data_IF_678939813360
#
_entry.id   IF_678939813360
#
_cell.length_a   1.000
_cell.length_b   1.000
_cell.length_c   1.000
_cell.angle_alpha   90.00
_cell.angle_beta   90.00
_cell.angle_gamma   90.00
#
_symmetry.space_group_name_H-M   'P 1'
#
loop_
_entity.id
_entity.type
_entity.pdbx_description
1 polymer ?
#
# COMPACT_ATOMS: atom_id res chain seq x y z
N UNK A 1 1.63 14.93 -0.15
CA UNK A 1 0.81 15.01 1.21
C UNK A 1 1.40 14.11 2.62
N UNK A 2 1.98 15.53 3.28
CA UNK A 2 2.86 15.38 4.35
C UNK A 2 2.14 14.35 5.73
N UNK A 3 0.80 14.23 5.43
CA UNK A 3 -0.41 13.73 6.30
C UNK A 3 -0.40 12.24 5.93
N UNK A 4 -0.03 11.93 4.49
CA UNK A 4 0.00 10.39 4.29
C UNK A 4 0.11 9.56 5.09
N UNK A 5 1.80 9.29 5.72
CA UNK A 5 2.36 8.69 6.73
C UNK A 5 2.00 8.77 7.91
N UNK A 6 0.70 9.27 8.75
CA UNK A 6 0.19 9.89 9.51
C UNK A 6 -0.47 8.82 10.10
N UNK A 7 -1.14 7.78 8.91
CA UNK A 7 -2.33 6.89 9.56
C UNK A 7 -1.68 5.58 9.05
N UNK A 8 -2.13 4.31 9.75
CA UNK A 8 -2.36 2.86 9.53
C UNK A 8 -2.21 2.28 7.88
N UNK A 9 -2.95 2.78 6.92
CA UNK A 9 -3.56 2.90 5.95
C UNK A 9 -2.93 4.09 4.76
N UNK A 10 -2.12 3.77 3.84
CA UNK A 10 -2.26 4.30 3.00
C UNK A 10 -3.23 4.82 1.78
N UNK A 11 -4.12 5.95 2.20
CA UNK A 11 -5.23 6.36 1.57
C UNK A 11 -5.00 7.75 1.00
N UNK A 12 -5.34 6.94 -0.78
CA UNK A 12 -5.21 7.84 -2.19
C UNK A 12 -6.21 8.03 -2.92
N UNK A 13 -7.13 9.71 -2.37
CA UNK A 13 -8.39 9.76 -3.38
C UNK A 13 -8.16 10.54 -4.42
N UNK A 14 -8.23 10.27 -5.57
CA UNK A 14 -8.03 10.67 -7.20
C UNK A 14 -9.49 11.22 -7.40
N UNK A 15 -9.33 12.10 -8.66
CA UNK A 15 -10.27 12.39 -9.58
C UNK A 15 -10.45 11.69 -10.69
N UNK A 16 -11.42 11.22 -11.20
CA UNK A 16 -11.20 11.23 -12.53
C UNK A 16 -10.89 11.19 -13.35
N UNK A 17 -9.46 9.85 -14.15
CA UNK A 17 -8.93 10.34 -15.21
C UNK A 17 -7.53 10.31 -14.53
N UNK A 18 -7.57 10.73 -13.03
CA UNK A 18 -5.80 10.95 -12.89
C UNK A 18 -4.90 9.68 -13.12
N UNK A 19 -5.68 8.50 -12.76
CA UNK A 19 -5.08 6.86 -13.79
C UNK A 19 -6.21 6.45 -13.93
N UNK A 20 -5.54 5.29 -15.07
CA UNK A 20 -6.44 4.16 -15.25
C UNK A 20 -6.65 3.16 -14.17
N UNK A 21 -8.05 2.72 -13.94
CA UNK A 21 -8.62 2.61 -13.19
C UNK A 21 -7.46 0.81 -13.27
N UNK A 22 -7.15 0.22 -14.49
CA UNK A 22 -6.71 -1.16 -14.19
C UNK A 22 -5.44 -0.86 -14.09
N UNK A 23 -4.58 -0.21 -13.71
CA UNK A 23 -3.03 0.12 -13.15
C UNK A 23 -3.29 0.30 -11.50
N UNK A 24 -4.63 0.93 -11.00
CA UNK A 24 -4.94 1.35 -9.49
C UNK A 24 -4.14 0.05 -8.88
N UNK A 25 -4.64 -1.09 -8.70
CA UNK A 25 -4.48 -2.71 -8.21
C UNK A 25 -2.89 -2.38 -8.32
N UNK A 26 -2.26 -2.80 -9.38
CA UNK A 26 -0.46 -2.47 -9.33
C UNK A 26 0.25 -1.19 -8.24
N UNK A 27 -0.37 -0.32 -8.63
CA UNK A 27 0.16 0.97 -8.43
C UNK A 27 -0.22 1.05 -6.48
N UNK A 28 -1.43 0.59 -6.11
CA UNK A 28 -1.28 -0.01 -4.94
C UNK A 28 -0.85 -1.08 -4.27
N UNK A 29 -0.17 -2.16 -4.52
CA UNK A 29 0.71 -3.48 -4.65
C UNK A 29 2.34 -2.31 -4.46
N UNK A 30 2.71 -1.35 -5.35
CA UNK A 30 4.13 -0.88 -5.20
C UNK A 30 4.23 0.09 -4.19
N UNK A 31 3.41 0.80 -3.71
CA UNK A 31 3.32 1.82 -2.35
C UNK A 31 3.13 0.67 -1.45
N UNK A 32 2.00 -0.21 -1.62
CA UNK A 32 1.85 -1.53 -0.09
C UNK A 32 3.50 -1.68 0.56
N UNK A 33 4.05 -2.26 -1.08
CA UNK A 33 5.96 -3.15 -1.15
C UNK A 33 6.62 -2.28 -0.70
N UNK A 34 6.79 -0.48 -1.00
CA UNK A 34 7.30 0.57 -0.58
C UNK A 34 7.60 0.94 0.46
N UNK A 35 6.39 1.20 1.63
CA UNK A 35 5.94 1.67 2.86
C UNK A 35 5.63 0.68 4.03
N UNK A 36 5.52 -0.79 3.38
CA UNK A 36 4.91 -1.26 4.08
C UNK A 36 3.60 -1.79 4.91
N UNK A 37 2.92 -0.81 4.09
CA UNK A 37 1.72 -0.32 4.87
C UNK A 37 0.30 -0.87 3.48
N UNK A 38 -0.40 -1.34 4.30
CA UNK A 38 -1.83 -1.41 3.50
C UNK A 38 -2.42 0.00 2.90
N UNK A 39 -2.32 -0.41 1.36
CA UNK A 39 -2.50 1.00 0.97
C UNK A 39 -4.00 0.76 0.14
N UNK A 40 -4.47 1.73 -0.11
CA UNK A 40 -5.88 2.03 -1.22
C UNK A 40 -5.85 3.02 -1.95
N UNK A 41 -6.10 2.35 -3.40
CA UNK A 41 -6.11 3.93 -4.67
C UNK A 41 -7.63 3.79 -5.18
N UNK A 42 -8.21 4.97 -4.82
CA UNK A 42 -9.75 5.10 -4.76
C UNK A 42 -9.79 6.06 -5.58
N UNK A 43 -10.69 6.27 -6.51
CA UNK A 43 -11.43 7.00 -7.53
C UNK A 43 -12.31 7.58 -7.35
N UNK A 44 -12.49 8.91 -7.37
CA UNK A 44 -14.33 9.54 -7.22
C UNK A 44 -15.34 9.15 -7.92
N UNK A 45 -16.05 8.43 -7.69
CA UNK A 45 -17.43 8.46 -8.45
C UNK A 45 -18.94 9.29 -7.86
N UNK A 46 -19.42 9.65 -8.83
CA UNK A 46 -20.76 10.40 -8.64
C UNK A 46 -21.99 8.71 -8.85
N UNK A 47 -22.47 8.61 -7.74
CA UNK A 47 -24.17 7.70 -7.49
C UNK A 47 -25.19 8.11 -7.21
N UNK A 48 -26.22 8.15 -8.22
CA UNK A 48 -27.65 8.38 -8.06
C UNK A 48 -27.94 7.69 -7.74
N UNK A 49 -28.57 8.05 -6.47
CA UNK A 49 -29.47 6.67 -5.85
C UNK A 49 -30.78 7.47 -5.66
N UNK A 50 -32.05 6.71 -5.32
CA UNK A 50 -33.10 7.00 -5.23
C UNK A 50 -33.56 6.89 -3.77
N UNK A 51 -33.88 7.81 -2.97
CA UNK A 51 -34.40 7.60 -1.40
C UNK A 51 -35.47 7.07 -1.68
N UNK A 52 -35.51 5.56 -1.17
CA UNK A 52 -37.06 4.86 -0.89
C UNK A 52 -37.44 5.24 0.53
N UNK A 53 -36.57 5.90 1.36
CA UNK A 53 -37.32 5.95 2.54
C UNK A 53 -37.50 7.36 2.99
N UNK A 54 -36.89 8.36 2.61
CA UNK A 54 -38.05 9.78 2.35
C UNK A 54 -39.06 9.70 2.67
N UNK A 55 -39.41 10.51 3.14
CA UNK A 55 -41.11 10.91 3.55
C UNK A 55 -41.59 11.64 2.22
N UNK A 56 -40.76 12.33 1.00
CA UNK A 56 -41.42 12.73 0.24
C UNK A 56 -41.87 11.55 -1.08
N UNK A 57 -43.14 11.86 -0.96
CA UNK A 57 -43.72 11.40 -2.51
C UNK A 57 -44.01 12.63 -3.65
N UNK A 58 -43.43 12.10 -4.63
CA UNK A 58 -42.19 10.93 -5.08
C UNK A 58 -40.90 11.05 -4.35
N UNK A 59 -40.39 10.02 -4.23
CA UNK A 59 -39.09 10.23 -3.54
C UNK A 59 -37.62 10.56 -4.80
N UNK A 60 -37.38 11.80 -4.07
CA UNK A 60 -35.89 12.74 -5.38
C UNK A 60 -35.09 11.84 -5.16
N UNK A 61 -34.56 11.82 -6.53
CA UNK A 61 -32.75 11.46 -6.52
C UNK A 61 -32.04 11.82 -5.68
N UNK A 62 -30.73 11.58 -5.44
CA UNK A 62 -29.80 12.66 -4.74
C UNK A 62 -28.74 11.96 -5.04
N UNK A 63 -27.63 12.57 -5.20
CA UNK A 63 -26.04 12.22 -5.59
C UNK A 63 -25.52 11.99 -4.40
N UNK A 64 -25.00 10.51 -4.50
CA UNK A 64 -24.05 10.32 -3.36
C UNK A 64 -22.81 10.08 -4.16
N UNK A 65 -21.72 10.64 -3.75
CA UNK A 65 -20.07 10.98 -3.87
C UNK A 65 -19.46 9.37 -3.00
N UNK A 66 -19.01 8.52 -3.58
CA UNK A 66 -18.56 7.50 -3.42
C UNK A 66 -16.89 7.50 -3.47
N UNK A 67 -15.67 6.94 -2.99
CA UNK A 67 -14.37 6.89 -3.53
C UNK A 67 -14.19 5.30 -3.53
N UNK A 68 -13.95 4.82 -5.08
CA UNK A 68 -14.09 3.81 -5.32
C UNK A 68 -12.69 2.94 -5.55
N UNK A 69 -12.20 2.09 -5.40
CA UNK A 69 -11.14 0.91 -6.47
C UNK A 69 -10.12 -0.25 -6.15
N UNK A 70 -8.86 0.06 -5.87
CA UNK A 70 -8.43 -1.06 -5.46
C UNK A 70 -7.53 -1.03 -4.20
N UNK A 71 -7.33 -2.08 -2.91
CA UNK A 71 -7.19 -1.88 -1.89
C UNK A 71 -5.94 -3.61 -1.81
N UNK A 72 -5.03 -3.26 -0.90
CA UNK A 72 -3.91 -4.20 -0.54
C UNK A 72 -3.53 -4.00 0.51
N UNK A 73 -3.76 -5.43 1.26
CA UNK A 73 -3.11 -5.68 2.51
C UNK A 73 -1.70 -5.72 2.54
N UNK A 74 -1.20 -5.84 4.12
CA UNK A 74 -0.01 -6.02 3.99
C UNK A 74 0.66 -6.64 4.60
N UNK A 75 0.72 -8.39 3.82
CA UNK A 75 1.32 -9.58 5.29
C UNK A 75 2.64 -9.48 5.47
N UNK A 76 3.25 -8.63 5.15
CA UNK A 76 4.59 -8.25 5.91
C UNK A 76 4.68 -7.67 7.37
N UNK A 77 3.68 -7.04 7.67
CA UNK A 77 3.00 -6.19 8.85
C UNK A 77 1.98 -6.97 9.74
N UNK A 78 2.22 -8.56 9.59
CA UNK A 78 1.45 -9.21 9.91
C UNK A 78 -0.63 -8.98 9.69
N UNK A 79 -0.59 -7.86 8.29
CA UNK A 79 -1.89 -7.74 8.46
C UNK A 79 -2.41 -8.42 7.16
N UNK A 80 -2.76 -9.66 7.15
CA UNK A 80 -3.32 -10.82 6.39
C UNK A 80 -4.63 -10.86 5.78
N UNK A 81 -5.63 -10.14 6.87
CA UNK A 81 -7.02 -10.08 6.57
C UNK A 81 -7.58 -8.31 6.21
N UNK A 82 -7.05 -8.03 5.64
CA UNK A 82 -7.39 -6.47 5.59
C UNK A 82 -8.64 -6.19 5.09
N UNK A 83 -9.11 -6.90 4.29
CA UNK A 83 -10.61 -7.00 3.87
C UNK A 83 -11.64 -6.98 5.15
N UNK A 84 -11.44 -8.27 5.95
CA UNK A 84 -12.10 -8.20 6.66
C UNK A 84 -12.33 -7.03 7.96
N UNK A 85 -10.83 -6.02 8.29
CA UNK A 85 -10.73 -4.81 8.44
C UNK A 85 -11.07 -4.03 8.54
N UNK A 86 -11.06 -4.08 7.19
CA UNK A 86 -12.25 -2.37 6.73
C UNK A 86 -13.73 -3.36 6.62
N UNK A 87 -13.95 -4.21 6.92
CA UNK A 87 -15.51 -4.79 7.01
C UNK A 87 -15.83 -4.19 8.67
N UNK A 88 -15.12 -4.88 9.05
CA UNK A 88 -15.44 -3.95 10.34
C UNK A 88 -15.51 -3.06 11.34
N UNK A 89 -15.25 -1.96 10.08
CA UNK A 89 -15.41 -0.47 10.39
C UNK A 89 -16.22 0.35 10.49
N UNK A 90 -17.12 -0.83 9.37
CA UNK A 90 -19.23 -0.66 9.27
C UNK A 90 -19.25 0.82 8.84
N UNK A 91 -18.39 1.16 8.02
CA UNK A 91 -18.49 2.50 7.10
C UNK A 91 -17.86 2.69 5.89
N UNK A 92 -17.55 1.45 5.43
CA UNK A 92 -17.81 1.13 3.95
C UNK A 92 -18.78 0.61 2.90
N UNK A 93 -18.95 1.21 1.77
CA UNK A 93 -20.36 0.45 1.19
C UNK A 93 -19.83 -0.34 0.00
N UNK A 94 -18.82 -0.78 0.12
CA UNK A 94 -17.79 -2.27 -1.07
C UNK A 94 -16.68 -2.70 -0.32
N UNK A 95 -16.60 -4.24 -0.13
CA UNK A 95 -15.22 -4.97 -0.47
C UNK A 95 -15.69 -6.35 -1.20
N UNK A 96 -14.93 -5.88 -2.34
CA UNK A 96 -15.20 -7.01 -2.82
C UNK A 96 -13.83 -7.84 -3.46
N UNK A 97 -13.72 -9.30 -3.71
CA UNK A 97 -12.39 -10.16 -3.48
C UNK A 97 -11.45 -10.92 -2.31
N UNK A 98 -10.29 -11.10 -2.54
CA UNK A 98 -9.67 -11.80 -1.68
C UNK A 98 -9.17 -10.80 -0.18
N UNK A 99 -9.18 -11.31 0.52
CA UNK A 99 -8.78 -10.69 2.24
C UNK A 99 -7.58 -9.77 1.88
N UNK A 100 -6.16 -10.13 0.91
CA UNK A 100 -5.19 -9.10 1.01
C UNK A 100 -4.92 -8.36 -0.14
N UNK A 101 -6.02 -8.53 -1.22
CA UNK A 101 -6.32 -7.47 -2.13
C UNK A 101 -7.88 -7.32 -3.06
N UNK A 102 -8.51 -6.45 -3.03
CA UNK A 102 -9.74 -6.20 -3.07
C UNK A 102 -10.61 -5.44 -3.76
N UNK A 103 -11.51 -4.79 -4.10
CA UNK A 103 -12.33 -3.78 -4.29
C UNK A 103 -12.79 -3.38 -3.20
N UNK A 104 -12.46 -1.91 -3.11
CA UNK A 104 -13.04 -1.24 -1.95
C UNK A 104 -13.34 0.40 -2.56
N UNK A 105 -14.89 0.05 -1.63
CA UNK A 105 -15.81 1.57 -1.83
C UNK A 105 -15.96 2.36 -0.45
N UNK A 106 -15.76 3.28 -0.93
CA UNK A 106 -15.76 4.68 0.66
C UNK A 106 -16.89 5.71 0.48
N UNK A 107 -17.87 5.73 0.78
CA UNK A 107 -18.40 7.23 0.88
C UNK A 107 -18.09 8.57 1.31
N UNK A 108 -18.14 9.58 0.65
CA UNK A 108 -16.86 10.53 0.70
C UNK A 108 -16.99 11.30 2.34
N UNK A 109 -18.33 11.06 2.98
CA UNK A 109 -18.77 11.22 4.54
C UNK A 109 -17.98 10.72 5.20
N UNK A 110 -17.53 9.10 4.47
CA UNK A 110 -17.24 8.41 6.07
C UNK A 110 -15.54 8.17 5.36
N UNK A 111 -14.70 9.02 4.80
CA UNK A 111 -13.36 8.86 4.60
C UNK A 111 -12.45 9.46 5.80
N UNK A 112 -12.66 10.28 6.50
CA UNK A 112 -11.95 10.57 7.81
C UNK A 112 -12.64 9.38 8.98
N UNK A 113 -13.91 8.69 9.33
CA UNK A 113 -14.13 7.92 10.34
C UNK A 113 -13.59 6.85 9.99
N UNK A 114 -13.19 6.30 8.77
CA UNK A 114 -12.73 5.04 7.90
C UNK A 114 -11.43 4.95 8.77
N UNK A 115 -10.29 6.21 8.50
CA UNK A 115 -8.88 6.54 8.72
C UNK A 115 -8.59 6.22 10.02
N UNK A 116 -9.82 7.07 11.25
CA UNK A 116 -9.77 6.31 12.60
C UNK A 116 -10.10 5.50 12.88
N UNK A 117 -11.12 4.66 12.41
CA UNK A 117 -11.25 3.30 12.54
C UNK A 117 -10.34 2.61 12.49
N UNK A 118 -9.75 2.74 11.10
CA UNK A 118 -8.96 1.71 11.31
C UNK A 118 -7.30 2.11 11.94
N UNK A 119 -6.75 3.29 11.90
CA UNK A 119 -6.26 3.67 13.09
C UNK A 119 -6.07 2.42 14.33
N UNK A 120 -7.24 2.48 14.78
CA UNK A 120 -7.95 1.76 15.89
C UNK A 120 -7.40 0.87 16.14
N UNK A 121 -8.37 0.02 15.11
CA UNK A 121 -7.83 -1.36 14.58
C UNK A 121 -6.59 -1.87 14.31
N UNK A 122 -5.71 -1.23 13.80
CA UNK A 122 -4.23 -1.67 13.55
C UNK A 122 -3.42 -1.03 14.20
N UNK A 123 -3.62 -0.45 15.54
CA UNK A 123 -3.24 0.58 17.06
C UNK A 123 -1.90 -0.30 17.52
N UNK A 124 -1.51 -1.43 17.60
CA UNK A 124 -1.30 -2.46 18.06
C UNK A 124 0.57 -2.56 16.83
N UNK A 125 0.15 -2.62 15.36
CA UNK A 125 0.69 -2.63 14.30
C UNK A 125 2.18 -1.77 14.45
N UNK A 126 2.68 -2.45 14.49
CA UNK A 126 4.20 -1.70 14.09
C UNK A 126 4.29 -0.66 12.97
N UNK A 127 4.69 0.40 12.46
CA UNK A 127 4.55 0.99 11.50
C UNK A 127 6.10 1.10 11.54
N UNK A 128 6.98 0.16 11.59
CA UNK A 128 8.31 0.17 11.43
C UNK A 128 8.35 -0.65 10.55
N UNK A 129 9.37 -0.57 8.75
CA UNK A 129 9.67 -1.38 8.09
C UNK A 129 10.29 -2.57 8.53
N UNK A 130 9.75 -3.94 8.27
CA UNK A 130 10.35 -5.25 8.82
C UNK A 130 11.28 -5.52 7.68
N UNK A 131 12.42 -6.00 7.66
CA UNK A 131 13.26 -6.92 6.76
C UNK A 131 13.10 -8.43 6.58
N UNK A 132 12.68 -9.08 6.02
CA UNK A 132 13.36 -10.50 5.97
C UNK A 132 14.69 -10.49 5.39
N UNK A 133 15.31 -11.20 5.91
CA UNK A 133 16.73 -10.93 5.43
C UNK A 133 17.16 -12.62 5.26
N UNK A 134 17.50 -13.12 4.17
CA UNK A 134 17.94 -14.83 3.69
C UNK A 134 19.64 -14.83 4.73
N UNK A 135 20.02 -14.07 4.14
CA UNK A 135 21.91 -14.21 4.36
C UNK A 135 22.52 -12.53 5.26
N UNK A 136 23.19 -13.19 6.00
CA UNK A 136 23.87 -11.47 6.54
C UNK A 136 25.11 -11.68 6.61
N UNK A 137 26.03 -10.79 6.14
CA UNK A 137 27.63 -10.83 6.00
C UNK A 137 27.75 -10.06 6.79
N UNK A 138 28.97 -10.25 7.46
CA UNK A 138 29.68 -8.98 8.07
C UNK A 138 30.72 -8.52 7.08
N UNK A 139 30.82 -6.80 7.33
CA UNK A 139 31.07 -6.08 6.33
C UNK A 139 32.31 -6.30 6.11
N UNK A 140 33.80 -6.47 7.04
CA UNK A 140 34.62 -7.07 7.15
C UNK A 140 34.96 -8.61 6.00
N UNK A 141 34.18 -9.19 6.06
CA UNK A 141 34.18 -10.54 6.11
C UNK A 141 33.77 -10.69 4.52
N UNK A 142 32.89 -9.59 3.73
CA UNK A 142 32.12 -9.80 2.70
C UNK A 142 32.67 -9.79 1.53
N UNK A 143 32.91 -11.04 0.87
CA UNK A 143 33.33 -10.89 -0.59
C UNK A 143 32.39 -10.49 -1.77
N UNK A 144 32.66 -9.15 -2.57
CA UNK A 144 31.84 -8.91 -3.71
C UNK A 144 31.78 -10.05 -4.63
N UNK A 145 32.39 -10.95 -4.84
CA UNK A 145 31.78 -12.19 -5.78
C UNK A 145 30.87 -12.98 -5.66
N UNK A 146 30.43 -13.46 -4.15
CA UNK A 146 29.32 -14.28 -3.34
C UNK A 146 28.29 -13.30 -3.97
N UNK A 147 28.15 -12.13 -3.86
CA UNK A 147 26.85 -11.49 -4.02
C UNK A 147 26.54 -10.96 -5.66
N UNK A 148 27.57 -10.66 -6.02
CA UNK A 148 27.79 -11.20 -8.08
C UNK A 148 26.84 -12.47 -8.44
N UNK A 149 27.81 -13.59 -7.71
CA UNK A 149 26.86 -15.13 -8.12
C UNK A 149 25.75 -15.27 -7.73
N UNK A 150 24.91 -14.44 -6.47
CA UNK A 150 23.88 -14.48 -6.83
C UNK A 150 22.38 -13.25 -7.12
N UNK A 151 23.43 -12.69 -7.65
CA UNK A 151 22.66 -11.82 -8.43
C UNK A 151 22.82 -12.01 -9.80
N UNK A 152 23.32 -12.91 -10.67
CA UNK A 152 23.67 -13.43 -11.56
C UNK A 152 22.04 -15.24 -12.03
N UNK A 153 21.71 -14.92 -10.49
CA UNK A 153 20.80 -15.92 -10.27
C UNK A 153 19.12 -15.03 -10.69
N UNK A 154 19.43 -13.62 -11.07
CA UNK A 154 18.47 -13.10 -11.55
C UNK A 154 17.07 -13.69 -12.48
N UNK A 155 17.42 -14.71 -13.31
CA UNK A 155 16.29 -15.56 -14.03
C UNK A 155 15.55 -16.60 -12.80
N UNK A 156 16.00 -16.94 -12.05
CA UNK A 156 14.94 -18.06 -11.13
C UNK A 156 13.91 -17.39 -10.15
N UNK A 157 14.36 -16.01 -9.70
CA UNK A 157 13.34 -15.12 -8.64
C UNK A 157 12.03 -14.59 -9.56
N UNK A 158 11.01 -14.89 -9.39
CA UNK A 158 9.47 -14.47 -9.70
C UNK A 158 8.50 -15.15 -8.77
N UNK A 159 7.29 -15.45 -9.26
CA UNK A 159 6.12 -15.91 -8.55
C UNK A 159 5.93 -16.94 -7.62
N UNK A 160 6.93 -17.70 -7.42
CA UNK A 160 7.12 -18.86 -6.54
C UNK A 160 8.28 -18.71 -6.09
N UNK A 161 9.78 -18.37 -6.04
CA UNK A 161 11.26 -18.07 -5.88
C UNK A 161 11.01 -16.45 -5.32
N UNK A 162 10.61 -16.03 -4.35
CA UNK A 162 11.19 -14.64 -3.95
C UNK A 162 12.62 -14.28 -4.32
N UNK A 163 12.89 -12.87 -4.40
CA UNK A 163 14.49 -12.46 -4.45
C UNK A 163 15.04 -12.18 -3.19
N UNK A 164 16.49 -13.05 -3.39
CA UNK A 164 17.05 -13.19 -2.12
C UNK A 164 17.21 -11.74 -1.11
N UNK A 165 17.49 -11.72 -0.42
CA UNK A 165 17.35 -10.41 0.60
C UNK A 165 18.85 -10.60 1.15
N UNK A 166 18.98 -10.11 1.00
CA UNK A 166 21.02 -9.93 1.27
C UNK A 166 21.33 -8.60 2.30
N UNK A 167 21.46 -8.43 3.96
CA UNK A 167 22.50 -7.91 4.76
C UNK A 167 23.55 -7.20 4.69
N UNK A 168 24.03 -6.56 5.20
CA UNK A 168 25.55 -6.39 5.36
C UNK A 168 25.61 -5.38 6.89
N UNK A 169 25.89 -6.39 7.74
CA UNK A 169 25.92 -4.82 8.74
C UNK A 169 27.73 -4.66 9.27
N UNK A 170 27.46 -4.04 9.68
CA UNK A 170 29.01 -3.19 10.37
C UNK A 170 29.90 -2.43 9.45
N UNK A 171 28.82 -2.41 7.92
CA UNK A 171 29.74 -1.61 6.87
C UNK A 171 30.01 -0.20 6.83
N UNK A 172 31.34 0.38 7.39
CA UNK A 172 31.76 1.83 7.30
C UNK A 172 31.85 2.22 6.18
N UNK A 173 30.94 2.88 5.81
CA UNK A 173 30.76 3.91 4.36
C UNK A 173 31.38 5.51 4.34
N UNK A 174 32.28 5.63 4.39
CA UNK A 174 33.08 7.20 3.78
C UNK A 174 32.28 7.88 2.71
N UNK A 175 32.53 9.06 3.00
CA UNK A 175 31.85 9.86 1.75
C UNK A 175 32.51 9.62 0.35
N UNK A 176 34.29 9.06 0.24
CA UNK A 176 34.84 8.84 -0.70
C UNK A 176 34.42 7.71 -1.62
N UNK A 177 33.60 6.91 -0.86
CA UNK A 177 33.18 5.61 -1.23
C UNK A 177 32.06 5.93 -1.96
N UNK A 178 31.63 6.94 -2.13
CA UNK A 178 29.82 7.34 -2.88
C UNK A 178 30.04 8.14 -3.94
N UNK A 179 29.81 7.37 -4.98
CA UNK A 179 29.52 7.82 -6.42
C UNK A 179 28.09 8.23 -6.89
N UNK A 180 27.79 9.74 -7.20
CA UNK A 180 26.49 10.03 -7.98
C UNK A 180 26.81 9.57 -9.09
N UNK A 181 25.41 8.52 -9.25
CA UNK A 181 25.30 8.38 -10.82
C UNK A 181 24.30 8.98 -11.99
N UNK A 182 23.71 9.89 -11.42
CA UNK A 182 22.90 10.74 -11.80
C UNK A 182 23.37 12.16 -12.60
N UNK A 183 23.78 12.77 -14.16
CA UNK A 183 24.64 13.75 -14.73
C UNK A 183 24.23 15.24 -14.05
N UNK A 184 23.03 14.95 -12.90
CA UNK A 184 22.85 16.41 -12.42
C UNK A 184 23.48 16.28 -10.82
N UNK A 185 23.94 14.96 -10.64
CA UNK A 185 24.74 14.99 -9.30
C UNK A 185 23.45 15.05 -7.98
N UNK A 186 22.39 14.63 -8.51
CA UNK A 186 20.88 14.76 -7.37
C UNK A 186 20.95 13.03 -7.39
N UNK A 187 20.76 12.76 -6.06
CA UNK A 187 20.25 11.27 -5.40
C UNK A 187 19.26 11.19 -5.86
N UNK A 188 18.77 9.87 -6.28
CA UNK A 188 17.64 9.65 -7.02
C UNK A 188 17.07 8.19 -5.92
#
# INVERSE_FOLDING_TARGET
>A
DENLLNHKVLLFLLEPGEIDKNIAGLIANKMMAKYQRPCCILTKIEIIREDVFLTSNPPKPYKEVIYQGSARGCDKTGIINFKDICESTGVISMAEGHQGAFGLGIPASQIQNFLEKTDELLRDISDEPIYFVDYIYDGVDTNPQNILDIASLNNLWGKDIDEAMIAIRDLRVNKDMITLMSPDKRPT
#
